data_IF_286670752149
#
_entry.id   IF_286670752149
#
_cell.length_a   1.000
_cell.length_b   1.000
_cell.length_c   1.000
_cell.angle_alpha   90.00
_cell.angle_beta   90.00
_cell.angle_gamma   90.00
#
_symmetry.space_group_name_H-M   'P 1'
#
loop_
_entity.id
_entity.type
_entity.pdbx_description
1 polymer ?
#
# COMPACT_ATOMS: atom_id res chain seq x y z
N UNK A 1 -8.24 -1.08 15.30
CA UNK A 1 -7.00 -1.45 14.56
C UNK A 1 -7.68 -0.95 12.99
N UNK A 2 -6.87 0.11 12.50
CA UNK A 2 -7.54 1.01 11.33
C UNK A 2 -6.25 -0.23 10.44
N UNK A 3 -7.25 0.00 9.52
CA UNK A 3 -6.62 -0.33 7.87
C UNK A 3 -7.78 0.41 6.81
N UNK A 4 -6.98 0.34 5.74
CA UNK A 4 -7.33 0.47 3.99
C UNK A 4 -7.62 -0.72 3.21
N UNK A 5 -8.66 -1.38 2.90
CA UNK A 5 -8.78 -2.16 2.36
C UNK A 5 -8.75 -1.50 0.54
N UNK A 6 -8.09 -2.94 -0.14
CA UNK A 6 -7.32 -2.56 -1.77
C UNK A 6 -8.51 -3.81 -2.55
N UNK A 7 -8.63 -3.34 -3.73
CA UNK A 7 -9.56 -3.90 -4.05
C UNK A 7 -9.09 -3.64 -6.04
N UNK A 8 -9.22 -4.55 -6.72
CA UNK A 8 -9.05 -4.67 -7.84
C UNK A 8 -10.34 -5.16 -8.43
N UNK A 9 -11.42 -3.93 -9.35
CA UNK A 9 -12.27 -4.42 -9.95
C UNK A 9 -13.16 -4.61 -8.45
N UNK A 10 -13.64 -5.56 -8.12
CA UNK A 10 -14.66 -6.23 -6.67
C UNK A 10 -13.56 -7.06 -5.96
N UNK A 11 -12.50 -7.57 -6.09
CA UNK A 11 -11.88 -8.55 -5.40
C UNK A 11 -10.92 -7.96 -4.93
N UNK A 12 -11.13 -8.49 -3.62
CA UNK A 12 -10.14 -8.22 -2.39
C UNK A 12 -8.83 -8.33 -2.90
N UNK A 13 -7.70 -7.55 -3.18
CA UNK A 13 -6.71 -8.21 -3.04
C UNK A 13 -5.34 -7.68 -2.32
N UNK A 14 -5.83 -6.71 -1.61
CA UNK A 14 -4.63 -6.22 -0.02
C UNK A 14 -5.14 -5.52 0.88
N UNK A 15 -4.69 -5.29 2.02
CA UNK A 15 -4.86 -4.44 3.16
C UNK A 15 -3.58 -4.01 3.67
N UNK A 16 -3.78 -2.53 3.90
CA UNK A 16 -2.78 -1.81 4.15
C UNK A 16 -3.25 -1.72 5.65
N UNK A 17 -2.19 -2.33 6.96
CA UNK A 17 -2.65 -1.73 8.21
C UNK A 17 -1.23 -1.01 8.33
N UNK A 18 -2.21 -0.15 10.12
CA UNK A 18 -1.48 1.16 10.70
C UNK A 18 -1.14 0.49 11.95
N UNK A 19 0.13 0.94 12.54
CA UNK A 19 0.20 -0.08 14.17
C UNK A 19 1.15 1.31 14.51
N UNK A 20 0.54 1.52 15.66
CA UNK A 20 1.55 2.43 16.74
C UNK A 20 2.37 1.89 17.20
N UNK A 21 2.66 -0.08 17.20
CA UNK A 21 3.99 -0.25 17.54
C UNK A 21 5.74 0.01 16.73
N UNK A 22 6.55 0.18 17.04
CA UNK A 22 8.10 0.30 16.56
C UNK A 22 8.53 -0.78 17.06
N UNK A 23 9.13 -1.59 15.89
CA UNK A 23 8.98 -1.11 14.32
C UNK A 23 7.66 -2.00 13.89
N UNK A 24 6.67 -1.73 13.22
CA UNK A 24 5.51 -2.20 12.55
C UNK A 24 5.83 -4.12 12.49
N UNK A 25 4.34 -5.01 12.55
CA UNK A 25 4.98 -6.23 12.06
C UNK A 25 4.87 -6.23 10.39
N UNK A 26 5.88 -7.64 10.19
CA UNK A 26 6.72 -7.77 8.97
C UNK A 26 5.74 -7.97 8.07
N UNK A 27 5.34 -7.70 6.39
CA UNK A 27 4.17 -7.40 6.00
C UNK A 27 4.23 -9.37 5.70
N UNK A 28 3.00 -9.45 5.47
CA UNK A 28 2.68 -10.76 4.63
C UNK A 28 1.68 -10.93 3.50
N UNK A 29 1.32 -12.16 3.54
CA UNK A 29 0.48 -12.17 2.41
C UNK A 29 -0.69 -13.72 3.13
N UNK A 30 -1.94 -13.75 2.67
CA UNK A 30 -3.01 -14.33 3.23
C UNK A 30 -3.93 -15.15 1.72
N UNK A 31 -3.70 -17.40 2.03
CA UNK A 31 -4.34 -17.75 1.30
C UNK A 31 -3.57 -17.75 0.15
N UNK A 32 -3.61 -19.00 -0.64
CA UNK A 32 -3.37 -19.30 -1.81
C UNK A 32 -3.66 -19.15 -2.74
N UNK A 33 -2.07 -19.29 -3.87
CA UNK A 33 -1.96 -18.56 -5.60
C UNK A 33 -3.13 -19.21 -6.19
N UNK A 34 -3.74 -17.87 -7.23
CA UNK A 34 -3.40 -17.01 -7.38
C UNK A 34 -3.69 -15.57 -6.59
N UNK A 35 -4.52 -16.26 -5.24
CA UNK A 35 -5.70 -15.08 -4.68
C UNK A 35 -4.84 -14.68 -3.33
N UNK A 36 -3.63 -14.41 -3.42
CA UNK A 36 -2.92 -13.85 -2.33
C UNK A 36 -3.46 -12.79 -2.17
N UNK A 37 -4.22 -12.44 -0.76
CA UNK A 37 -4.58 -11.23 0.12
C UNK A 37 -2.92 -10.47 0.69
N UNK A 38 -2.23 -9.57 0.04
CA UNK A 38 -1.67 -8.65 0.68
C UNK A 38 -2.19 -8.29 1.56
N UNK A 39 -1.11 -8.27 2.75
CA UNK A 39 -1.06 -7.35 4.32
C UNK A 39 0.24 -6.56 4.17
N UNK A 40 -0.06 -5.15 3.93
CA UNK A 40 1.22 -4.63 4.04
C UNK A 40 1.22 -3.56 5.56
N UNK A 41 2.13 -3.86 6.35
CA UNK A 41 2.29 -2.87 8.08
C UNK A 41 3.11 -1.60 7.33
N UNK A 42 2.48 -0.85 7.76
CA UNK A 42 2.91 0.64 8.21
C UNK A 42 2.77 1.07 9.71
N UNK A 43 3.80 2.26 9.70
CA UNK A 43 3.35 2.66 11.33
C UNK A 43 2.43 3.76 11.04
N UNK A 44 1.38 4.15 12.05
CA UNK A 44 0.90 5.04 12.00
C UNK A 44 1.10 6.43 11.95
N UNK A 45 2.22 6.33 12.14
CA UNK A 45 2.89 8.27 11.91
C UNK A 45 3.00 8.31 10.21
N UNK A 46 2.94 6.88 9.66
CA UNK A 46 3.36 6.99 8.53
C UNK A 46 1.25 7.41 7.34
N UNK A 47 0.60 7.57 8.07
CA UNK A 47 -0.94 7.44 7.89
C UNK A 47 -1.41 8.89 7.04
N UNK A 48 -0.89 9.84 7.03
CA UNK A 48 -0.94 11.17 6.72
C UNK A 48 -0.27 11.37 5.34
N UNK A 49 1.35 10.26 5.06
CA UNK A 49 1.68 9.75 3.53
C UNK A 49 0.75 9.24 2.99
N UNK A 50 -0.11 8.08 2.96
CA UNK A 50 -1.08 7.56 2.44
C UNK A 50 -2.24 8.17 2.28
N UNK A 51 -2.81 8.90 3.17
CA UNK A 51 -3.81 9.99 2.67
C UNK A 51 -3.45 10.75 1.52
N UNK A 52 -2.13 11.63 1.58
CA UNK A 52 -1.73 12.42 0.86
C UNK A 52 -2.02 11.98 -0.92
N UNK A 53 -1.39 10.52 -0.93
CA UNK A 53 -1.40 10.13 -2.17
C UNK A 53 -2.84 9.85 -2.23
N UNK A 54 -3.45 9.28 -1.54
CA UNK A 54 -5.29 9.07 -2.02
C UNK A 54 -5.86 10.80 -2.27
N UNK A 55 -5.84 11.75 -1.58
CA UNK A 55 -5.91 12.97 -2.27
C UNK A 55 -6.20 13.22 -3.58
N UNK A 56 -4.70 13.09 -4.38
CA UNK A 56 -4.91 13.78 -5.34
C UNK A 56 -5.84 12.32 -6.59
N UNK A 57 -6.45 11.82 -6.24
CA UNK A 57 -7.43 11.11 -7.02
C UNK A 57 -6.63 9.85 -8.32
N UNK A 58 -5.60 10.15 -7.68
CA UNK A 58 -4.37 9.03 -8.07
C UNK A 58 -4.66 7.46 -8.01
N UNK A 59 -5.06 6.66 -9.05
CA UNK A 59 -4.82 5.07 -8.58
C UNK A 59 -3.58 4.93 -7.95
N UNK A 60 -3.65 3.74 -6.84
CA UNK A 60 -3.16 3.60 -5.79
C UNK A 60 -2.62 1.97 -6.05
N UNK A 61 -1.08 2.06 -6.27
CA UNK A 61 -0.36 0.81 -6.65
C UNK A 61 0.36 0.21 -5.68
N UNK A 62 -0.28 -0.85 -5.23
CA UNK A 62 0.57 -2.00 -4.49
C UNK A 62 1.59 -2.93 -4.66
N UNK A 63 2.77 -2.71 -4.69
CA UNK A 63 3.89 -3.53 -5.01
C UNK A 63 4.63 -4.54 -3.86
N UNK A 64 4.30 -5.55 -4.18
CA UNK A 64 4.66 -6.42 -3.20
C UNK A 64 5.64 -7.58 -3.63
N UNK A 65 6.90 -7.99 -3.50
CA UNK A 65 7.85 -9.17 -3.28
C UNK A 65 7.16 -10.15 -2.39
N UNK A 66 6.87 -11.08 -3.00
CA UNK A 66 6.40 -12.77 -1.70
C UNK A 66 7.12 -13.09 -1.48
N UNK A 67 8.84 -12.90 -1.74
CA UNK A 67 10.04 -13.79 -1.41
C UNK A 67 10.41 -12.81 -0.11
N UNK A 68 10.44 -11.63 -0.19
CA UNK A 68 11.39 -10.77 0.68
C UNK A 68 10.49 -10.03 1.48
N UNK A 69 9.02 -10.26 0.92
CA UNK A 69 7.54 -9.48 1.85
C UNK A 69 8.09 -7.57 2.15
N UNK A 70 8.73 -7.66 1.50
CA UNK A 70 8.45 -5.83 0.97
C UNK A 70 7.65 -5.62 0.19
N UNK A 71 6.83 -4.34 0.88
CA UNK A 71 5.31 -3.78 -0.02
C UNK A 71 5.76 -2.59 -0.21
N UNK A 72 5.75 -2.14 -1.14
CA UNK A 72 5.42 -0.70 -1.70
C UNK A 72 4.18 0.38 -1.96
N UNK A 73 3.54 1.23 -1.34
CA UNK A 73 2.47 2.31 -1.77
C UNK A 73 2.84 2.89 -2.89
N UNK A 74 2.34 3.45 -3.55
CA UNK A 74 2.39 4.13 -4.52
C UNK A 74 1.47 5.09 -5.26
N UNK A 75 0.87 6.28 -5.49
CA UNK A 75 0.41 6.64 -7.08
C UNK A 75 1.12 6.36 -8.14
N UNK A 76 0.69 5.73 -8.77
CA UNK A 76 0.92 5.23 -10.45
C UNK A 76 2.33 6.27 -11.09
N UNK A 77 2.91 5.68 -11.88
CA UNK A 77 3.79 6.53 -12.17
C UNK A 77 3.91 7.74 -12.30
N UNK A 78 4.72 8.31 -11.42
CA UNK A 78 5.30 10.37 -11.62
C UNK A 78 6.18 9.69 -12.52
N UNK A 79 5.76 10.25 -13.91
CA UNK A 79 6.88 10.05 -14.96
C UNK A 79 8.68 11.03 -13.96
N UNK A 80 9.64 10.76 -13.55
CA UNK A 80 10.73 11.07 -13.26
C UNK A 80 10.66 12.23 -14.26
N UNK A 81 10.87 13.78 -13.62
CA UNK A 81 10.79 14.77 -14.80
C UNK A 81 9.86 15.42 -15.09
N UNK A 82 8.52 15.88 -14.86
CA UNK A 82 7.80 17.09 -15.12
C UNK A 82 8.34 17.67 -14.29
N UNK A 83 9.12 18.57 -14.20
CA UNK A 83 8.96 20.40 -13.78
C UNK A 83 7.43 20.70 -13.99
N UNK A 84 7.59 21.11 -12.18
CA UNK A 84 6.13 22.23 -12.25
C UNK A 84 6.05 23.21 -13.06
N UNK A 85 5.26 22.84 -14.05
CA UNK A 85 4.75 24.59 -14.65
C UNK A 85 4.22 25.36 -13.60
N UNK A 86 4.42 26.37 -13.43
CA UNK A 86 4.08 27.61 -13.36
C UNK A 86 3.34 28.68 -13.49
#
# INVERSE_FOLDING_TARGET
MDYIACYDKEQLVGLIKFHERQPPPINSHRGSHPNYILVINFQISRFNDIINILRYNKPLSLSFDLIKLEGAVNSGFESIGQEEQE
#
